data_IF_187467050769
#
_entry.id   IF_187467050769
#
_cell.length_a   1.000
_cell.length_b   1.000
_cell.length_c   1.000
_cell.angle_alpha   90.00
_cell.angle_beta   90.00
_cell.angle_gamma   90.00
#
_symmetry.space_group_name_H-M   'P 1'
#
loop_
_entity.id
_entity.type
_entity.pdbx_description
1 polymer ?
#
# COMPACT_ATOMS: atom_id res chain seq x y z
N UNK A 1 -7.75 -43.44 -30.64
CA UNK A 1 -8.74 -42.75 -31.41
C UNK A 1 -9.63 -41.83 -30.65
N UNK A 2 -8.88 -40.84 -30.78
CA UNK A 2 -9.19 -39.32 -30.34
C UNK A 2 -10.30 -38.82 -30.62
N UNK A 3 -11.46 -38.99 -29.62
CA UNK A 3 -12.84 -38.02 -29.85
C UNK A 3 -12.71 -37.17 -30.27
N UNK A 4 -13.28 -36.17 -31.32
CA UNK A 4 -13.15 -35.07 -31.25
C UNK A 4 -14.47 -34.57 -30.67
N UNK A 5 -14.50 -33.73 -29.39
CA UNK A 5 -15.31 -33.07 -28.51
C UNK A 5 -16.43 -31.82 -29.45
N UNK A 6 -17.48 -32.47 -29.44
CA UNK A 6 -18.73 -31.45 -30.12
C UNK A 6 -18.57 -30.06 -29.91
N UNK A 7 -18.69 -29.60 -30.70
CA UNK A 7 -18.47 -27.81 -30.66
C UNK A 7 -19.49 -27.01 -29.50
N UNK A 8 -20.07 -27.48 -28.88
CA UNK A 8 -21.10 -27.19 -27.83
C UNK A 8 -20.48 -27.62 -26.99
N UNK A 9 -19.69 -28.57 -26.38
CA UNK A 9 -18.45 -28.37 -25.43
C UNK A 9 -17.04 -27.94 -25.24
N UNK A 10 -16.93 -27.39 -26.41
CA UNK A 10 -16.03 -26.53 -26.40
C UNK A 10 -16.47 -25.01 -25.78
N UNK A 11 -17.83 -24.80 -26.21
CA UNK A 11 -18.31 -23.50 -26.18
C UNK A 11 -18.41 -23.27 -24.34
N UNK A 12 -18.79 -24.57 -23.81
CA UNK A 12 -19.21 -24.74 -22.48
C UNK A 12 -17.89 -24.27 -21.84
N UNK A 13 -16.99 -25.30 -21.99
CA UNK A 13 -15.80 -25.23 -21.49
C UNK A 13 -14.84 -23.71 -21.57
N UNK A 14 -14.97 -23.09 -22.44
CA UNK A 14 -14.63 -21.33 -22.98
C UNK A 14 -15.16 -20.26 -22.17
N UNK A 15 -16.83 -20.96 -21.95
CA UNK A 15 -17.71 -20.14 -21.28
C UNK A 15 -17.12 -20.11 -19.51
N UNK A 16 -16.60 -21.47 -18.63
CA UNK A 16 -16.32 -21.74 -18.03
C UNK A 16 -15.06 -20.68 -17.53
N UNK A 17 -14.34 -21.38 -18.43
CA UNK A 17 -13.03 -20.67 -18.35
C UNK A 17 -13.31 -19.25 -18.06
N UNK A 18 -13.89 -18.34 -18.78
CA UNK A 18 -14.44 -17.33 -19.20
C UNK A 18 -14.83 -16.84 -17.90
N UNK A 19 -15.54 -17.32 -16.95
CA UNK A 19 -16.02 -16.84 -16.33
C UNK A 19 -15.32 -17.15 -14.99
N UNK A 20 -14.34 -18.07 -14.84
CA UNK A 20 -12.98 -18.45 -14.32
C UNK A 20 -12.26 -17.00 -13.88
N UNK A 21 -11.97 -16.86 -15.18
CA UNK A 21 -10.91 -15.57 -15.33
C UNK A 21 -11.49 -14.28 -14.95
N UNK A 22 -12.71 -14.55 -14.91
CA UNK A 22 -13.65 -12.95 -14.30
C UNK A 22 -13.97 -12.76 -13.22
N UNK A 23 -13.87 -14.20 -12.24
CA UNK A 23 -14.07 -14.25 -10.79
C UNK A 23 -12.72 -14.04 -10.02
N UNK A 24 -11.66 -14.37 -10.89
CA UNK A 24 -10.54 -14.76 -10.39
C UNK A 24 -9.95 -12.86 -10.41
N UNK A 25 -10.52 -12.15 -11.75
CA UNK A 25 -10.27 -10.78 -11.67
C UNK A 25 -10.91 -9.74 -10.68
N UNK A 26 -12.35 -10.23 -10.59
CA UNK A 26 -13.19 -9.84 -9.55
C UNK A 26 -12.66 -9.67 -8.17
N UNK A 27 -11.76 -10.49 -7.54
CA UNK A 27 -11.09 -10.95 -6.30
C UNK A 27 -10.64 -9.81 -5.77
N UNK A 28 -9.56 -9.10 -6.91
CA UNK A 28 -8.57 -8.20 -6.97
C UNK A 28 -9.39 -6.36 -7.57
N UNK A 29 -10.56 -7.00 -7.44
CA UNK A 29 -11.27 -5.36 -8.04
C UNK A 29 -12.01 -5.22 -6.29
N UNK A 30 -12.32 -6.45 -5.46
CA UNK A 30 -13.48 -6.49 -4.59
C UNK A 30 -12.95 -5.67 -3.40
N UNK A 31 -11.17 -5.15 -3.08
CA UNK A 31 -10.61 -4.98 -2.89
C UNK A 31 -9.74 -3.20 -2.84
N UNK A 32 -10.44 -2.70 -3.21
CA UNK A 32 -10.34 -1.84 -3.91
C UNK A 32 -11.72 -0.84 -2.94
N UNK A 33 -11.28 -0.77 -1.68
CA UNK A 33 -12.12 0.24 -0.77
C UNK A 33 -11.80 1.61 -1.32
N UNK A 34 -12.20 2.30 -2.06
CA UNK A 34 -12.22 3.39 -2.37
C UNK A 34 -12.72 4.53 -1.60
N UNK A 35 -11.77 4.84 -0.88
CA UNK A 35 -11.58 5.62 0.27
C UNK A 35 -9.98 6.55 0.31
N UNK A 36 -10.07 7.85 -0.26
CA UNK A 36 -8.23 8.63 -0.36
C UNK A 36 -8.62 8.45 1.48
N UNK A 37 -7.04 8.07 1.46
CA UNK A 37 -6.95 8.09 2.95
C UNK A 37 -6.92 9.68 3.89
N UNK A 38 -7.77 9.54 5.14
CA UNK A 38 -8.01 10.34 6.15
C UNK A 38 -6.28 11.03 6.14
N UNK A 39 -5.56 10.49 6.26
CA UNK A 39 -4.14 10.48 6.39
C UNK A 39 -3.05 11.66 5.26
N UNK A 40 -3.87 11.78 4.50
CA UNK A 40 -3.52 12.94 3.44
C UNK A 40 -3.51 14.31 4.14
N UNK A 41 -4.23 14.48 4.87
CA UNK A 41 -4.59 16.09 5.34
C UNK A 41 -3.34 15.96 6.52
N UNK A 42 -2.75 14.95 6.86
CA UNK A 42 -1.62 15.14 8.06
C UNK A 42 -0.12 15.20 6.78
N UNK A 43 -0.34 15.26 5.81
CA UNK A 43 0.91 15.70 4.86
C UNK A 43 1.33 17.08 5.12
N UNK A 44 2.19 17.64 4.81
CA UNK A 44 2.50 18.75 5.15
C UNK A 44 2.71 19.89 4.30
N UNK A 45 1.80 20.98 3.88
CA UNK A 45 1.66 21.77 2.51
C UNK A 45 2.90 23.31 2.78
N UNK A 46 4.09 22.74 2.38
CA UNK A 46 5.30 23.44 2.15
C UNK A 46 5.82 24.07 1.01
N UNK A 47 5.72 25.57 0.67
CA UNK A 47 5.75 26.05 -0.21
C UNK A 47 6.79 25.55 -0.97
N UNK A 48 8.16 25.26 -0.60
CA UNK A 48 9.38 25.15 -1.16
C UNK A 48 9.21 23.24 -1.37
N UNK A 49 8.40 22.81 -0.75
CA UNK A 49 8.53 21.64 -1.14
C UNK A 49 7.19 20.71 -1.62
N UNK A 50 7.27 20.62 -2.79
CA UNK A 50 6.13 20.17 -4.03
C UNK A 50 5.58 18.56 -3.91
N UNK A 51 4.62 18.49 -4.33
CA UNK A 51 4.51 17.13 -4.12
C UNK A 51 4.45 17.12 -5.99
N UNK A 52 5.35 16.55 -6.51
CA UNK A 52 4.96 15.98 -7.94
C UNK A 52 4.16 15.20 -8.21
N UNK A 53 3.17 14.29 -7.43
CA UNK A 53 2.87 12.99 -8.07
C UNK A 53 1.85 13.27 -6.44
N UNK A 54 0.60 12.19 -7.07
CA UNK A 54 -0.84 12.27 -5.51
C UNK A 54 0.37 11.20 -4.88
N UNK A 55 -0.01 11.35 -3.35
CA UNK A 55 0.22 10.77 -2.48
C UNK A 55 -0.33 8.78 -2.43
N UNK A 56 0.45 8.28 -2.25
CA UNK A 56 0.23 6.90 -2.48
C UNK A 56 -0.31 6.44 -0.65
N UNK A 57 -1.74 5.41 -0.95
CA UNK A 57 -1.80 4.58 0.29
C UNK A 57 -1.74 3.38 0.13
N UNK A 58 -1.41 2.79 1.08
CA UNK A 58 -0.89 1.20 1.48
C UNK A 58 -2.12 0.62 2.20
N UNK A 59 -2.99 -0.43 2.26
CA UNK A 59 -3.74 -1.09 3.28
C UNK A 59 -3.45 -2.32 3.52
N UNK A 60 -3.57 -2.91 4.64
CA UNK A 60 -3.05 -4.47 5.45
C UNK A 60 -2.64 -5.17 3.99
N UNK A 61 -3.75 -5.34 3.14
CA UNK A 61 -3.75 -6.49 2.03
C UNK A 61 -2.64 -5.96 1.13
N UNK A 62 -1.95 -4.86 0.70
CA UNK A 62 -0.93 -4.49 -0.10
C UNK A 62 0.15 -3.93 0.62
N UNK A 63 0.40 -3.89 1.84
CA UNK A 63 1.54 -3.32 2.04
C UNK A 63 3.03 -3.97 1.94
N UNK A 64 2.65 -5.27 1.87
CA UNK A 64 4.40 -5.96 1.11
C UNK A 64 4.33 -5.51 0.03
N UNK A 65 3.89 -4.88 -0.93
CA UNK A 65 4.07 -4.40 -1.98
C UNK A 65 5.16 -3.06 -1.72
N UNK A 66 5.05 -2.52 -1.06
CA UNK A 66 5.73 -1.19 -0.58
C UNK A 66 6.97 -1.99 0.32
N UNK A 67 6.97 -2.52 1.52
CA UNK A 67 8.15 -3.07 2.35
C UNK A 67 8.46 -4.30 2.13
N UNK A 68 7.90 -4.81 1.45
CA UNK A 68 8.14 -6.68 1.09
C UNK A 68 7.93 -7.51 2.47
N UNK A 69 9.40 -7.85 3.03
CA UNK A 69 9.99 -9.01 3.99
C UNK A 69 9.35 -7.99 5.70
N UNK A 70 10.05 -6.28 5.37
CA UNK A 70 9.46 -5.71 6.45
C UNK A 70 7.80 -5.84 6.48
N UNK A 71 6.65 -6.03 6.23
CA UNK A 71 5.63 -5.60 6.08
C UNK A 71 5.01 -6.57 7.46
N UNK A 72 5.62 -7.85 7.80
CA UNK A 72 4.95 -8.79 8.82
C UNK A 72 5.39 -8.06 10.18
N UNK A 73 6.33 -7.65 10.36
CA UNK A 73 5.87 -6.68 11.60
C UNK A 73 5.27 -5.68 11.66
N UNK A 74 4.45 -4.76 10.84
CA UNK A 74 3.44 -4.17 11.16
C UNK A 74 2.38 -4.56 11.00
N UNK A 75 1.99 -4.99 10.23
CA UNK A 75 0.88 -6.44 10.76
C UNK A 75 0.82 -6.58 11.91
N UNK A 76 1.59 -7.44 12.77
CA UNK A 76 1.79 -7.96 13.46
C UNK A 76 1.29 -7.01 14.77
N UNK A 77 1.63 -5.88 14.73
CA UNK A 77 0.60 -4.57 15.26
C UNK A 77 -0.35 -3.92 15.07
N UNK A 78 -1.34 -4.64 14.26
CA UNK A 78 -2.39 -4.33 13.62
C UNK A 78 -2.44 -2.67 13.11
N UNK A 79 -1.69 -2.58 12.33
CA UNK A 79 -1.55 -1.74 11.19
C UNK A 79 -2.56 -1.71 10.32
N UNK A 80 -2.74 -0.32 10.36
CA UNK A 80 -4.77 0.29 9.24
C UNK A 80 -3.99 0.70 8.28
N UNK A 81 -3.33 0.98 8.02
CA UNK A 81 -3.10 2.53 6.44
C UNK A 81 -1.70 3.01 6.99
N UNK A 82 -0.92 3.01 5.45
CA UNK A 82 0.14 4.18 5.18
C UNK A 82 -0.04 4.97 4.06
N UNK A 83 -0.30 6.19 4.44
CA UNK A 83 0.20 7.10 3.04
C UNK A 83 1.74 7.90 2.66
N UNK A 84 2.03 8.07 1.64
CA UNK A 84 3.47 8.25 1.29
C UNK A 84 3.31 9.24 0.35
N UNK A 85 4.12 10.86 0.88
CA UNK A 85 4.00 11.73 -0.03
C UNK A 85 5.24 11.59 -0.08
N UNK A 86 5.68 12.12 -2.22
CA UNK A 86 6.71 12.11 -1.95
C UNK A 86 7.41 13.94 -3.00
N UNK A 87 8.31 14.61 -2.39
CA UNK A 87 8.52 15.67 -2.36
C UNK A 87 9.68 16.11 -2.83
N UNK A 88 9.80 17.14 -3.70
CA UNK A 88 10.87 17.62 -4.55
C UNK A 88 11.34 19.15 -4.37
N UNK A 89 12.16 19.53 -3.86
CA UNK A 89 12.48 20.90 -3.71
C UNK A 89 12.33 21.71 -4.84
N UNK A 90 11.60 22.68 -5.44
CA UNK A 90 11.68 22.89 -6.44
C UNK A 90 12.81 23.64 -7.38
N UNK A 91 13.53 24.13 -5.99
CA UNK A 91 15.38 25.40 -6.43
C UNK A 91 16.51 24.16 -6.46
N UNK A 92 16.32 22.60 -6.53
CA UNK A 92 17.41 21.74 -6.21
C UNK A 92 17.04 20.46 -6.39
N UNK A 93 18.43 19.55 -6.30
CA UNK A 93 17.51 17.99 -6.59
C UNK A 93 17.54 17.12 -5.32
N UNK A 94 16.97 18.23 -4.29
CA UNK A 94 16.89 17.38 -2.83
C UNK A 94 15.03 16.79 -3.20
N UNK A 95 15.34 15.51 -2.60
CA UNK A 95 13.91 15.24 -2.45
C UNK A 95 13.72 14.52 -1.02
N UNK A 96 12.35 14.29 -0.64
CA UNK A 96 11.86 13.74 1.06
C UNK A 96 10.74 12.85 0.38
N UNK A 97 10.90 12.36 1.25
CA UNK A 97 9.87 10.87 1.52
C UNK A 97 8.71 11.05 3.04
N UNK A 98 8.07 11.24 3.09
CA UNK A 98 7.09 11.35 4.17
C UNK A 98 6.27 9.81 4.53
N UNK A 99 5.96 9.56 4.87
CA UNK A 99 5.50 8.04 5.38
C UNK A 99 4.70 8.38 7.04
N UNK A 100 3.43 8.20 6.79
CA UNK A 100 2.52 8.11 7.79
C UNK A 100 1.91 7.19 8.19
N UNK A 101 2.11 6.46 8.68
CA UNK A 101 1.57 5.29 9.64
C UNK A 101 0.14 5.27 10.72
N UNK A 102 -0.49 4.58 10.34
CA UNK A 102 -1.68 4.36 11.06
C UNK A 102 -1.70 3.23 11.97
N UNK A 103 -1.06 3.10 13.27
CA UNK A 103 -0.88 1.73 14.26
C UNK A 103 -2.54 1.29 14.72
N UNK A 104 -3.14 2.42 14.65
CA UNK A 104 -4.75 2.20 15.32
C UNK A 104 -4.73 2.61 16.89
N UNK A 105 -3.45 2.17 17.87
CA UNK A 105 -2.98 2.59 18.99
C UNK A 105 -1.77 3.34 19.28
N UNK A 106 -1.28 3.97 20.41
CA UNK A 106 -0.44 4.70 20.66
C UNK A 106 0.86 3.65 20.81
N UNK A 107 0.34 2.75 21.65
CA UNK A 107 1.34 1.38 22.14
C UNK A 107 1.68 0.89 20.61
N UNK A 108 1.42 0.25 19.58
CA UNK A 108 1.55 -0.36 18.45
C UNK A 108 2.23 0.64 17.96
N UNK A 109 2.12 2.30 18.13
CA UNK A 109 3.14 2.80 16.89
C UNK A 109 4.61 3.53 17.80
N UNK A 110 4.59 2.94 19.24
CA UNK A 110 5.98 3.09 19.59
C UNK A 110 6.75 1.67 20.03
N UNK A 111 5.46 0.42 19.22
CA UNK A 111 6.27 -0.82 19.20
C UNK A 111 6.92 -0.82 17.74
N UNK A 112 6.50 -0.81 16.99
CA UNK A 112 7.36 0.01 15.64
C UNK A 112 8.42 0.73 15.50
N UNK A 113 7.79 2.39 16.13
CA UNK A 113 9.56 2.64 16.49
C UNK A 113 10.57 2.23 17.25
N UNK A 114 10.27 1.59 18.64
CA UNK A 114 11.14 0.64 18.91
C UNK A 114 11.82 -0.21 18.41
N UNK A 115 11.25 -1.16 17.67
CA UNK A 115 11.89 -2.09 16.43
C UNK A 115 12.88 -1.58 15.60
N UNK A 116 12.31 -0.29 14.91
CA UNK A 116 13.11 0.05 13.99
C UNK A 116 13.98 1.41 14.31
N UNK A 117 13.93 2.07 15.17
CA UNK A 117 15.31 3.06 15.51
C UNK A 117 16.41 2.04 15.68
N UNK A 118 17.33 2.68 15.09
CA UNK A 118 19.10 2.43 15.32
C UNK A 118 19.55 3.19 16.29
N UNK A 119 20.15 2.36 17.29
CA UNK A 119 20.89 2.96 18.55
C UNK A 119 21.62 3.71 18.84
N UNK A 120 22.75 3.97 17.42
CA UNK A 120 23.03 5.44 16.57
C UNK A 120 22.64 6.27 15.81
N UNK A 121 21.13 6.13 15.92
CA UNK A 121 20.10 7.65 14.93
C UNK A 121 20.60 9.35 15.68
N UNK A 122 20.48 9.83 14.74
CA UNK A 122 20.26 11.16 15.51
C UNK A 122 18.77 11.44 15.77
N UNK A 123 18.63 11.85 17.20
CA UNK A 123 17.73 11.85 17.57
C UNK A 123 16.70 13.18 17.44
N UNK A 124 16.09 13.86 16.79
CA UNK A 124 15.50 15.36 16.68
C UNK A 124 14.53 15.23 17.45
N UNK A 125 14.28 16.56 18.71
CA UNK A 125 13.68 16.79 19.52
C UNK A 125 12.27 16.97 19.00
N UNK A 126 11.56 16.48 18.69
CA UNK A 126 9.94 16.61 17.71
C UNK A 126 9.16 16.02 18.54
N UNK A 127 8.89 17.09 19.89
CA UNK A 127 7.51 16.47 21.05
C UNK A 127 7.78 15.64 22.08
#
# INVERSE_FOLDING_TARGET
>A
MMRISKPKELLKLFLAFVLFFSFSNARGALLEEEGVSSLHFLLPDVVTWKIPESPQDYFPEILFEYINGAAEIYLSYDFKELTVGQYEKGDSNASLIIEIYDMGTEINSFGIYSAERFPDSQFISLG
#
